data_IF_271076217490
#
_entry.id   IF_271076217490
#
_cell.length_a   1.000
_cell.length_b   1.000
_cell.length_c   1.000
_cell.angle_alpha   90.00
_cell.angle_beta   90.00
_cell.angle_gamma   90.00
#
_symmetry.space_group_name_H-M   'P 1'
#
loop_
_entity.id
_entity.type
_entity.pdbx_description
1 polymer ?
#
# COMPACT_ATOMS: atom_id res chain seq x y z
N UNK A 1 -23.60 -14.69 -2.86
CA UNK A 1 -22.65 -15.86 -3.34
C UNK A 1 -21.76 -16.37 -2.07
N UNK A 2 -20.92 -17.33 -2.17
CA UNK A 2 -20.30 -17.72 -1.20
C UNK A 2 -18.91 -17.25 -1.00
N UNK A 3 -18.62 -17.40 0.44
CA UNK A 3 -17.05 -16.89 0.56
C UNK A 3 -15.98 -18.41 0.75
N UNK A 4 -15.46 -18.43 -0.05
CA UNK A 4 -14.79 -19.92 -0.47
C UNK A 4 -13.50 -20.35 0.49
N UNK A 5 -13.69 -19.28 2.00
CA UNK A 5 -12.33 -19.44 3.33
C UNK A 5 -13.20 -19.54 4.14
N UNK A 6 -14.57 -19.67 3.92
CA UNK A 6 -15.24 -19.30 5.36
C UNK A 6 -16.57 -19.92 5.66
N UNK A 7 -17.14 -19.86 3.67
CA UNK A 7 -18.70 -20.85 3.47
C UNK A 7 -20.10 -19.90 3.64
N UNK A 8 -19.78 -18.87 4.36
CA UNK A 8 -20.79 -17.78 4.52
C UNK A 8 -21.49 -17.15 3.56
N UNK A 9 -22.42 -16.87 3.44
CA UNK A 9 -23.43 -15.85 2.43
C UNK A 9 -22.75 -14.88 2.12
N UNK A 10 -22.61 -14.40 1.40
CA UNK A 10 -22.42 -12.60 1.69
C UNK A 10 -23.19 -12.18 0.11
N UNK A 11 -23.87 -11.01 -0.07
CA UNK A 11 -24.35 -10.47 -0.92
C UNK A 11 -23.52 -10.38 -2.20
N UNK A 12 -24.39 -10.90 -3.42
CA UNK A 12 -23.76 -10.38 -4.76
C UNK A 12 -24.21 -9.73 -5.91
N UNK A 13 -23.46 -9.24 -6.77
CA UNK A 13 -23.84 -8.18 -7.63
C UNK A 13 -22.75 -8.48 -8.90
N UNK A 14 -23.96 -8.53 -10.22
CA UNK A 14 -22.81 -8.36 -11.33
C UNK A 14 -22.46 -7.81 -12.24
N UNK A 15 -21.11 -7.47 -12.51
CA UNK A 15 -20.62 -6.99 -13.04
C UNK A 15 -21.14 -6.51 -14.03
N UNK A 16 -21.23 -5.20 -14.89
CA UNK A 16 -21.58 -5.19 -16.15
C UNK A 16 -20.73 -5.00 -17.41
N UNK A 17 -19.34 -5.19 -17.09
CA UNK A 17 -18.85 -4.64 -17.88
C UNK A 17 -17.77 -6.25 -18.24
N UNK A 18 -18.12 -7.47 -17.49
CA UNK A 18 -17.40 -8.69 -17.49
C UNK A 18 -18.31 -9.78 -17.26
N UNK A 19 -19.63 -9.58 -16.75
CA UNK A 19 -20.70 -10.58 -16.21
C UNK A 19 -20.05 -11.43 -15.21
N UNK A 20 -19.06 -11.38 -14.46
CA UNK A 20 -18.78 -12.23 -13.24
C UNK A 20 -19.47 -11.42 -12.02
N UNK A 21 -19.54 -12.20 -11.10
CA UNK A 21 -20.15 -11.85 -9.76
C UNK A 21 -19.39 -11.19 -9.03
N UNK A 22 -19.02 -10.68 -8.05
CA UNK A 22 -18.56 -9.88 -7.43
C UNK A 22 -19.11 -9.49 -5.62
N UNK A 23 -18.60 -9.16 -4.99
CA UNK A 23 -19.84 -9.39 -3.37
C UNK A 23 -20.54 -8.12 -4.08
N UNK A 24 -21.76 -7.75 -3.39
CA UNK A 24 -22.24 -6.41 -2.76
C UNK A 24 -22.02 -5.63 -2.98
N UNK A 25 -20.63 -5.59 -1.41
CA UNK A 25 -20.03 -3.92 -1.25
C UNK A 25 -18.93 -3.76 -2.46
N UNK A 26 -18.65 -4.82 -3.19
CA UNK A 26 -17.62 -4.64 -4.22
C UNK A 26 -17.37 -3.83 -5.00
N UNK A 27 -16.84 -2.02 -4.12
CA UNK A 27 -16.49 -1.22 -5.80
C UNK A 27 -16.09 -1.07 -6.63
N UNK A 28 -15.20 -2.01 -6.83
CA UNK A 28 -14.23 -2.31 -8.43
C UNK A 28 -14.32 -4.12 -8.28
N UNK A 29 -14.60 -4.31 -9.79
CA UNK A 29 -15.07 -5.67 -10.20
C UNK A 29 -13.50 -6.12 -10.34
N UNK A 30 -13.05 -7.24 -9.24
CA UNK A 30 -11.93 -8.70 -8.95
C UNK A 30 -11.42 -8.80 -10.15
N UNK A 31 -12.02 -9.22 -11.08
CA UNK A 31 -11.74 -10.09 -12.30
C UNK A 31 -11.37 -8.80 -13.52
N UNK A 32 -11.93 -7.62 -13.48
CA UNK A 32 -11.50 -6.53 -14.52
C UNK A 32 -11.62 -5.43 -14.26
N UNK A 33 -11.48 -4.66 -12.93
CA UNK A 33 -11.10 -3.54 -13.04
C UNK A 33 -12.32 -2.45 -12.77
N UNK A 34 -13.22 -2.77 -13.88
CA UNK A 34 -14.51 -2.27 -13.45
C UNK A 34 -14.89 -1.82 -12.47
N UNK A 35 -15.48 0.17 -12.32
CA UNK A 35 -16.01 0.26 -11.20
C UNK A 35 -17.92 -0.26 -11.45
N UNK A 36 -17.89 -0.96 -10.22
CA UNK A 36 -19.39 -1.70 -10.13
C UNK A 36 -20.21 -0.55 -9.13
N UNK A 37 -19.98 0.17 -8.43
CA UNK A 37 -20.75 0.85 -7.20
C UNK A 37 -20.14 2.79 -7.70
N UNK A 38 -20.55 3.38 -9.09
CA UNK A 38 -20.58 4.88 -8.91
C UNK A 38 -21.58 5.43 -7.50
N UNK A 39 -21.00 5.49 -6.83
CA UNK A 39 -21.35 6.06 -5.42
C UNK A 39 -21.60 7.64 -5.95
N UNK A 40 -22.59 8.00 -5.76
CA UNK A 40 -22.87 9.86 -5.73
C UNK A 40 -22.15 10.28 -4.85
N UNK A 41 -20.52 10.12 -5.14
CA UNK A 41 -19.81 11.03 -3.84
C UNK A 41 -20.74 12.30 -3.68
N UNK A 42 -21.04 12.47 -2.72
CA UNK A 42 -21.75 14.21 -1.93
C UNK A 42 -20.68 14.99 -2.98
N UNK A 43 -20.99 16.04 -3.38
CA UNK A 43 -20.02 16.95 -3.80
C UNK A 43 -19.07 17.83 -3.31
N UNK A 44 -17.96 16.87 -2.40
CA UNK A 44 -17.04 17.09 -1.58
C UNK A 44 -15.70 17.53 -2.65
N UNK A 45 -14.84 17.84 -2.30
CA UNK A 45 -13.86 18.25 -3.64
C UNK A 45 -13.20 16.71 -3.46
N UNK A 46 -12.81 16.57 -4.66
CA UNK A 46 -12.16 15.18 -5.38
C UNK A 46 -10.64 15.33 -4.65
N UNK A 47 -9.87 14.23 -3.95
CA UNK A 47 -8.87 14.70 -3.73
C UNK A 47 -8.08 15.61 -4.00
N UNK A 48 -7.21 16.65 -2.62
CA UNK A 48 -6.72 17.28 -3.79
C UNK A 48 -5.33 17.01 -3.41
N UNK A 49 -4.77 16.99 -4.93
CA UNK A 49 -3.44 16.29 -5.61
C UNK A 49 -2.94 18.26 -5.15
N UNK A 50 -2.32 18.20 -3.74
CA UNK A 50 -1.36 19.18 -3.33
C UNK A 50 -1.22 20.20 -3.45
N UNK A 51 -2.07 20.67 -2.49
CA UNK A 51 -1.77 21.71 -2.27
C UNK A 51 -1.78 21.85 -0.73
N UNK A 52 -0.25 21.69 0.15
CA UNK A 52 0.56 21.48 1.31
C UNK A 52 0.37 23.06 1.77
N UNK A 53 -0.46 23.66 1.81
CA UNK A 53 -0.34 25.57 2.65
C UNK A 53 0.53 24.76 3.25
N UNK A 54 1.86 25.45 3.62
CA UNK A 54 3.18 25.66 4.53
C UNK A 54 2.65 26.13 5.61
N UNK A 55 1.65 25.76 6.78
CA UNK A 55 1.63 26.15 8.17
C UNK A 55 3.46 25.75 8.76
N UNK A 56 4.35 27.13 8.96
CA UNK A 56 5.69 25.91 9.18
C UNK A 56 5.51 25.80 10.91
N UNK A 57 5.11 24.66 10.69
CA UNK A 57 5.61 23.69 11.78
C UNK A 57 6.27 22.82 11.41
N UNK A 58 7.08 22.41 10.73
CA UNK A 58 7.97 21.65 9.67
C UNK A 58 8.96 20.61 10.54
N UNK A 59 9.07 20.50 12.07
CA UNK A 59 10.01 19.79 12.83
C UNK A 59 8.85 18.39 13.21
N UNK A 60 8.31 17.78 12.28
CA UNK A 60 7.74 16.38 12.26
C UNK A 60 7.76 15.97 11.14
N UNK A 61 7.10 16.79 9.58
CA UNK A 61 6.80 16.13 8.74
C UNK A 61 8.23 15.79 7.72
N UNK A 62 9.38 15.60 7.71
CA UNK A 62 10.50 15.68 7.19
C UNK A 62 10.25 14.60 6.55
N UNK A 63 9.77 14.47 5.08
CA UNK A 63 9.84 13.28 4.08
C UNK A 63 10.90 12.97 3.53
N UNK A 64 11.99 13.91 3.53
CA UNK A 64 13.30 13.53 3.05
C UNK A 64 13.99 12.39 4.35
N UNK A 65 14.06 12.88 5.43
CA UNK A 65 14.03 12.04 6.38
C UNK A 65 14.05 10.34 6.50
N UNK A 66 12.74 10.17 5.51
CA UNK A 66 12.05 8.96 5.60
C UNK A 66 12.26 7.68 4.57
N UNK A 67 13.62 7.42 5.00
CA UNK A 67 14.53 6.61 3.69
C UNK A 67 14.44 5.02 4.74
N UNK A 68 13.71 4.12 3.85
CA UNK A 68 13.08 2.73 3.56
C UNK A 68 14.19 2.18 3.67
N UNK A 69 14.71 0.53 4.52
CA UNK A 69 15.73 -0.39 4.83
C UNK A 69 15.85 -0.79 3.57
N UNK A 70 17.02 -1.06 3.10
CA UNK A 70 17.35 -1.91 1.90
C UNK A 70 17.09 -3.28 2.06
N UNK A 71 16.87 -3.91 2.70
CA UNK A 71 16.81 -5.21 2.93
C UNK A 71 15.26 -5.77 2.27
N UNK A 72 14.32 -4.76 1.55
CA UNK A 72 13.51 -5.40 0.77
C UNK A 72 12.28 -6.08 1.24
N UNK A 73 12.25 -7.07 2.29
CA UNK A 73 11.34 -7.40 3.02
C UNK A 73 11.31 -7.20 4.46
N UNK A 74 11.61 -6.39 4.75
CA UNK A 74 11.80 -5.33 6.18
C UNK A 74 10.84 -4.09 5.70
N UNK A 75 10.17 -3.64 6.77
CA UNK A 75 8.98 -2.53 6.95
C UNK A 75 9.43 -1.72 7.46
N UNK A 76 10.87 -1.54 7.85
CA UNK A 76 11.64 -0.23 8.88
C UNK A 76 12.10 0.87 7.94
N UNK A 77 12.15 1.78 8.60
CA UNK A 77 12.99 2.93 8.15
C UNK A 77 14.30 3.27 8.92
N UNK A 78 15.08 3.70 8.24
CA UNK A 78 16.46 4.29 8.06
C UNK A 78 16.73 5.79 9.54
N UNK A 79 17.12 5.83 10.96
CA UNK A 79 17.44 6.23 11.71
C UNK A 79 18.48 6.18 12.52
N UNK A 80 19.37 7.78 12.39
CA UNK A 80 20.30 7.49 13.30
C UNK A 80 21.28 6.43 11.92
N UNK A 81 21.10 6.15 10.80
CA UNK A 81 21.80 5.19 10.05
C UNK A 81 21.30 3.43 10.39
N UNK A 82 20.80 3.28 10.95
CA UNK A 82 20.21 2.38 11.09
C UNK A 82 18.46 1.47 11.04
N UNK A 83 18.11 0.95 10.76
CA UNK A 83 16.41 0.15 10.56
C UNK A 83 15.90 0.39 11.84
N UNK A 84 15.37 0.50 12.39
CA UNK A 84 14.22 0.42 13.28
C UNK A 84 13.80 -0.84 13.87
N UNK A 85 13.75 -1.43 12.75
CA UNK A 85 13.15 -3.07 13.48
C UNK A 85 14.06 -3.89 13.07
N UNK A 86 14.71 -4.21 12.21
CA UNK A 86 16.05 -5.29 11.70
C UNK A 86 17.72 -5.03 12.34
N UNK A 87 17.90 -3.32 12.59
CA UNK A 87 18.99 -2.71 12.84
C UNK A 87 19.76 -2.45 11.89
N UNK A 88 20.04 -3.17 10.36
CA UNK A 88 20.61 -3.13 9.46
C UNK A 88 20.83 -1.49 9.24
N UNK A 89 22.24 -1.29 8.85
CA UNK A 89 22.61 -0.24 8.55
C UNK A 89 21.99 0.27 6.58
N UNK A 90 21.55 1.34 6.30
CA UNK A 90 21.90 1.29 5.20
C UNK A 90 23.39 1.08 4.20
N UNK A 91 23.77 1.04 3.46
CA UNK A 91 25.02 0.36 1.96
C UNK A 91 25.35 2.23 2.26
N UNK A 92 26.79 2.55 2.67
CA UNK A 92 27.10 3.62 1.71
C UNK A 92 27.64 3.00 0.76
N UNK A 93 27.50 4.30 -0.57
CA UNK A 93 27.66 3.72 -1.86
C UNK A 93 29.26 3.30 -2.57
N UNK A 94 28.97 1.86 -1.89
CA UNK A 94 29.84 0.85 -2.31
C UNK A 94 30.12 0.04 -1.73
N UNK A 95 29.18 -1.02 -1.27
CA UNK A 95 29.02 -2.26 -1.06
C UNK A 95 27.92 -3.01 -1.49
N UNK A 96 28.14 -3.32 -2.13
CA UNK A 96 26.51 -4.60 -2.88
C UNK A 96 26.99 -5.87 -2.29
N UNK A 97 26.16 -6.22 -1.68
CA UNK A 97 25.66 -7.76 -1.27
C UNK A 97 26.57 -8.75 -1.48
N UNK A 98 27.10 -8.96 0.01
CA UNK A 98 27.83 -10.41 -0.14
C UNK A 98 27.01 -11.88 0.51
N UNK A 99 26.17 -12.03 -0.15
CA UNK A 99 25.03 -13.17 0.45
C UNK A 99 26.50 -14.14 0.07
N UNK A 100 26.76 -14.76 1.73
CA UNK A 100 27.21 -16.33 1.65
C UNK A 100 26.06 -17.32 2.20
N UNK A 101 25.45 -17.42 1.09
CA UNK A 101 24.92 -18.91 1.17
C UNK A 101 25.88 -19.92 2.21
N UNK A 102 25.48 -20.66 2.92
CA UNK A 102 26.63 -21.80 3.34
C UNK A 102 25.41 -22.51 3.56
N UNK A 103 25.71 -23.52 1.98
CA UNK A 103 25.65 -24.98 1.99
C UNK A 103 26.45 -25.83 1.80
N UNK A 104 26.79 -26.17 2.92
CA UNK A 104 27.48 -27.63 3.14
C UNK A 104 27.55 -27.78 4.42
#
# INVERSE_FOLDING_TARGET
>A
MKCPHCDKEIGGATCPHCSRENPEEAKYCMYCGSVLVLEKVPEEPAHVDQTVDQTDDDEDLDFDNRILCPDGACTGIIVDGRCTECGRRYPDDGEADGGTEKDV
#
